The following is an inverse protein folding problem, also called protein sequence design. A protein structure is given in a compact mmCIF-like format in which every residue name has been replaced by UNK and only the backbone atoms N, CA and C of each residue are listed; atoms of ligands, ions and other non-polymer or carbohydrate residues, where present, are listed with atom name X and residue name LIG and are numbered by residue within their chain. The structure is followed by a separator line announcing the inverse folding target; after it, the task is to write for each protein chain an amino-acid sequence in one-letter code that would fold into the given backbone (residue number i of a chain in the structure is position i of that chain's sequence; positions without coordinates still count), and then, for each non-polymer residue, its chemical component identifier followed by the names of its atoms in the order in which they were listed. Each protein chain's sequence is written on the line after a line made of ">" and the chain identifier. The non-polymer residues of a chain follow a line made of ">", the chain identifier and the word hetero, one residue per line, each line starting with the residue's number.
data_IF_386477316725
#
_entry.id   IF_386477316725
#
_cell.length_a   1.000
_cell.length_b   1.000
_cell.length_c   1.000
_cell.angle_alpha   90.00
_cell.angle_beta   90.00
_cell.angle_gamma   90.00
#
_symmetry.space_group_name_H-M   'P 1'
#
loop_
_entity.id
_entity.type
_entity.pdbx_description
1 polymer ?
#
# COMPACT_ATOMS: atom_id res chain seq x y z
N UNK A 1 -5.18 17.34 2.84
CA UNK A 1 -5.13 16.26 3.72
C UNK A 1 -3.72 15.83 3.69
N UNK A 2 -2.80 15.27 5.20
CA UNK A 2 -1.56 14.43 5.14
C UNK A 2 -2.51 12.82 5.29
N UNK A 3 -1.19 12.07 4.52
CA UNK A 3 -1.81 10.64 4.98
C UNK A 3 -1.50 10.15 5.87
N UNK A 4 -1.50 9.38 6.75
CA UNK A 4 -0.71 8.05 7.80
C UNK A 4 -1.05 7.00 7.27
N UNK A 5 0.02 6.01 6.60
CA UNK A 5 -0.92 4.84 6.25
C UNK A 5 0.39 3.95 6.87
N UNK A 6 -0.25 2.64 7.45
CA UNK A 6 0.72 1.69 8.51
C UNK A 6 0.69 0.47 7.47
N UNK A 7 1.70 0.14 7.00
CA UNK A 7 1.61 -1.51 6.17
C UNK A 7 2.10 -2.57 7.47
N UNK A 8 1.30 -2.75 7.94
CA UNK A 8 1.41 -4.04 9.00
C UNK A 8 1.80 -5.20 8.78
N UNK A 9 2.42 -5.40 7.10
CA UNK A 9 2.83 -6.85 6.82
C UNK A 9 2.51 -8.44 6.97
N UNK A 10 3.31 -8.95 7.64
CA UNK A 10 3.58 -10.48 8.16
C UNK A 10 4.12 -10.00 9.68
N UNK A 11 4.01 -8.68 10.12
CA UNK A 11 4.34 -8.47 11.89
C UNK A 11 3.44 -9.35 12.87
N UNK A 12 2.45 -10.11 12.18
CA UNK A 12 1.67 -10.88 13.65
C UNK A 12 2.40 -12.26 13.93
N UNK A 13 3.47 -12.59 13.00
CA UNK A 13 3.95 -14.05 13.36
C UNK A 13 4.96 -14.05 14.72
N UNK A 14 4.74 -15.05 15.65
CA UNK A 14 5.51 -15.15 16.43
C UNK A 14 7.10 -15.23 16.72
N UNK A 15 7.91 -14.63 17.62
CA UNK A 15 9.55 -14.52 17.36
C UNK A 15 9.97 -16.35 17.52
N UNK A 16 8.98 -16.75 17.58
CA UNK A 16 9.14 -18.69 17.73
C UNK A 16 9.14 -19.66 16.42
N UNK A 17 8.47 -18.41 15.50
CA UNK A 17 8.00 -18.62 14.11
C UNK A 17 9.17 -17.97 13.20
N UNK A 18 10.05 -17.30 13.71
CA UNK A 18 10.84 -16.18 12.58
C UNK A 18 10.36 -15.26 12.76
N UNK A 19 8.99 -14.80 13.34
CA UNK A 19 8.83 -12.81 13.17
C UNK A 19 9.49 -12.37 14.52
N UNK A 20 8.09 -11.38 14.42
CA UNK A 20 8.16 -10.12 15.52
C UNK A 20 6.88 -9.89 16.58
N UNK A 21 5.81 -10.80 16.06
CA UNK A 21 4.53 -9.95 17.42
C UNK A 21 5.03 -10.47 18.59
N UNK A 22 5.34 -9.98 19.73
CA UNK A 22 5.01 -9.85 21.01
C UNK A 22 3.71 -9.13 21.51
N UNK A 23 3.11 -8.72 20.67
CA UNK A 23 1.76 -7.82 21.63
C UNK A 23 0.67 -8.53 21.72
N UNK A 24 0.30 -9.64 21.05
CA UNK A 24 -1.35 -10.52 21.26
C UNK A 24 -1.23 -11.69 20.77
N UNK A 25 -1.80 -12.72 21.15
CA UNK A 25 -2.00 -14.53 19.87
C UNK A 25 -2.17 -13.85 18.85
N UNK A 26 -2.65 -13.80 17.99
CA UNK A 26 -2.41 -14.29 16.36
C UNK A 26 -3.99 -13.71 15.86
N UNK A 27 -4.67 -14.40 16.38
CA UNK A 27 -6.51 -14.17 16.74
C UNK A 27 -6.81 -13.15 17.18
N UNK A 28 -6.07 -12.72 17.89
CA UNK A 28 -6.27 -11.13 18.58
C UNK A 28 -5.50 -9.77 18.37
N UNK A 29 -4.72 -10.25 17.43
CA UNK A 29 -3.25 -9.28 17.04
C UNK A 29 -3.80 -7.69 16.60
N UNK A 30 -4.92 -8.01 15.07
CA UNK A 30 -5.25 -6.91 14.28
C UNK A 30 -6.25 -6.20 15.63
N UNK A 31 -7.28 -6.49 16.35
CA UNK A 31 -8.06 -6.02 17.26
C UNK A 31 -6.97 -5.17 18.54
N UNK A 32 -6.31 -5.88 19.07
CA UNK A 32 -5.14 -5.17 19.59
C UNK A 32 -4.59 -4.05 19.30
N UNK A 33 -4.52 -3.80 18.53
CA UNK A 33 -3.43 -2.65 17.39
C UNK A 33 -4.64 -1.47 17.48
N UNK A 34 -6.07 -2.09 16.75
CA UNK A 34 -6.80 -0.46 16.95
C UNK A 34 -7.23 -0.61 18.26
N UNK A 35 -7.60 -1.35 19.03
CA UNK A 35 -7.84 -0.80 20.52
C UNK A 35 -6.69 0.02 21.05
N UNK A 36 -5.68 0.03 20.64
CA UNK A 36 -3.85 0.05 21.68
C UNK A 36 -4.22 1.55 20.88
N UNK A 37 -4.83 1.76 19.67
CA UNK A 37 -3.89 3.35 18.81
C UNK A 37 -5.28 4.26 18.94
N UNK A 38 -6.34 4.04 18.31
CA UNK A 38 -7.65 4.36 18.63
C UNK A 38 -7.62 5.91 19.04
N UNK A 39 -7.26 5.54 20.65
CA UNK A 39 -8.13 6.99 20.92
C UNK A 39 -7.25 7.65 20.71
N UNK A 40 -5.41 7.39 20.55
CA UNK A 40 -4.44 8.22 20.92
C UNK A 40 -4.26 9.18 18.98
N UNK A 41 -4.91 8.40 18.41
CA UNK A 41 -5.09 8.84 16.74
C UNK A 41 -6.25 9.90 16.82
N UNK A 42 -7.80 9.63 18.06
CA UNK A 42 -8.64 10.69 17.91
C UNK A 42 -8.18 12.01 18.48
N UNK A 43 -6.99 12.41 18.51
CA UNK A 43 -6.65 14.07 19.05
C UNK A 43 -6.80 14.47 17.77
N UNK A 44 -6.28 13.96 16.32
CA UNK A 44 -6.21 14.44 15.35
C UNK A 44 -7.48 15.23 14.61
N UNK A 45 -7.59 16.07 14.14
CA UNK A 45 -8.49 16.29 13.21
C UNK A 45 -8.70 15.47 12.06
N UNK A 46 -9.76 14.96 11.87
CA UNK A 46 -9.75 13.93 10.61
C UNK A 46 -9.97 14.68 9.33
N UNK A 47 -10.37 15.93 9.36
CA UNK A 47 -10.50 16.72 8.02
C UNK A 47 -8.97 17.03 7.51
N UNK A 48 -7.67 16.60 8.57
CA UNK A 48 -6.28 17.47 8.28
C UNK A 48 -5.52 15.74 8.02
N UNK A 49 -5.94 15.08 9.00
CA UNK A 49 -4.87 13.83 9.03
C UNK A 49 -6.13 12.45 8.49
N UNK A 50 -5.72 11.70 7.73
CA UNK A 50 -6.49 10.15 7.84
C UNK A 50 -5.11 9.09 8.07
N UNK A 51 -5.47 8.04 8.73
CA UNK A 51 -4.87 7.00 9.34
C UNK A 51 -5.80 5.58 8.66
N UNK A 52 -5.00 5.13 7.82
CA UNK A 52 -5.31 3.79 7.27
C UNK A 52 -3.95 2.52 7.49
N UNK A 53 -4.74 1.35 8.34
CA UNK A 53 -4.13 0.30 8.81
C UNK A 53 -4.15 -1.08 7.82
N UNK A 54 -3.31 -0.79 6.86
CA UNK A 54 -2.86 -2.25 6.05
C UNK A 54 -2.86 -3.45 6.70
N UNK A 55 -3.75 -4.49 6.73
CA UNK A 55 -3.25 -5.31 7.70
C UNK A 55 -3.59 -6.81 7.00
N UNK A 56 -3.04 -8.11 7.30
CA UNK A 56 -3.27 -9.38 6.75
C UNK A 56 -4.60 -9.29 6.53
N UNK A 57 -5.50 -10.32 5.88
CA UNK A 57 -6.70 -10.31 5.75
C UNK A 57 -7.45 -11.38 6.80
N UNK A 58 -6.68 -12.22 7.75
CA UNK A 58 -7.19 -12.76 9.16
C UNK A 58 -7.66 -12.02 9.86
N UNK A 59 -6.96 -10.70 10.15
CA UNK A 59 -7.41 -9.60 11.26
C UNK A 59 -8.31 -8.82 10.74
N UNK A 60 -8.59 -8.23 9.74
CA UNK A 60 -9.50 -7.75 8.88
C UNK A 60 -10.83 -7.25 10.14
N UNK A 61 -11.65 -8.67 10.01
CA UNK A 61 -12.83 -8.73 11.07
C UNK A 61 -12.55 -8.64 12.69
N UNK A 62 -10.96 -8.92 13.10
CA UNK A 62 -11.15 -8.65 14.25
C UNK A 62 -11.15 -7.10 14.72
N UNK A 63 -10.24 -6.70 14.03
CA UNK A 63 -9.60 -5.29 13.92
C UNK A 63 -11.38 -4.63 13.75
N UNK A 64 -11.98 -4.85 12.25
CA UNK A 64 -13.36 -4.03 12.51
C UNK A 64 -14.20 -3.84 13.73
N UNK A 65 -14.68 -5.13 14.36
CA UNK A 65 -15.09 -5.52 15.65
C UNK A 65 -14.95 -4.25 16.29
N UNK A 66 -13.18 -4.06 16.55
CA UNK A 66 -12.44 -3.54 17.73
C UNK A 66 -12.62 -1.59 17.51
N UNK A 67 -13.01 -1.81 16.62
CA UNK A 67 -13.13 0.10 15.86
C UNK A 67 -14.49 0.80 16.62
N UNK A 68 -14.28 1.64 17.69
CA UNK A 68 -15.21 2.41 18.84
C UNK A 68 -15.78 3.19 17.61
N UNK A 69 -17.26 3.26 18.26
CA UNK A 69 -17.61 4.56 17.04
C UNK A 69 -17.34 6.06 17.12
N UNK A 70 -16.84 6.47 15.86
CA UNK A 70 -15.99 7.50 15.45
C UNK A 70 -14.54 7.43 15.78
N UNK A 71 -14.01 6.05 15.30
CA UNK A 71 -12.92 5.31 15.72
C UNK A 71 -11.99 6.11 13.95
N UNK A 72 -10.88 7.02 14.07
CA UNK A 72 -10.61 7.53 13.77
C UNK A 72 -10.03 6.84 12.43
N UNK A 73 -9.63 5.67 12.99
CA UNK A 73 -8.57 4.55 11.89
C UNK A 73 -9.50 3.46 10.99
N UNK A 74 -9.26 3.81 9.53
CA UNK A 74 -9.79 3.02 8.52
C UNK A 74 -8.90 2.04 8.16
N UNK A 75 -9.53 0.97 7.85
CA UNK A 75 -8.61 -0.41 7.96
C UNK A 75 -8.34 -0.52 6.08
N UNK A 76 -7.49 -1.08 5.94
CA UNK A 76 -7.16 -1.43 4.40
C UNK A 76 -6.86 -2.88 4.25
N UNK A 77 -6.95 -3.27 3.32
CA UNK A 77 -6.06 -4.94 2.75
C UNK A 77 -4.56 -5.00 2.15
N UNK A 78 -3.97 -5.82 2.08
CA UNK A 78 -2.72 -5.62 1.73
C UNK A 78 -2.78 -6.55 0.13
N UNK A 79 -3.84 -6.18 -0.85
CA UNK A 79 -4.10 -6.94 -1.85
C UNK A 79 -5.48 -7.13 -2.39
N UNK A 80 -5.48 -6.89 -3.63
CA UNK A 80 -6.56 -7.64 -3.98
C UNK A 80 -5.84 -8.46 -5.17
N UNK A 81 -7.09 -9.21 -5.94
CA UNK A 81 -7.25 -10.24 -7.00
C UNK A 81 -7.59 -8.95 -7.99
N UNK A 82 -6.93 -9.50 -9.52
CA UNK A 82 -7.35 -8.48 -10.44
C UNK A 82 -8.37 -9.08 -11.40
N UNK A 83 -9.27 -9.93 -10.54
CA UNK A 83 -10.73 -10.65 -10.66
C UNK A 83 -11.36 -10.48 -9.55
N UNK A 84 -12.90 -10.47 -9.56
CA UNK A 84 -13.84 -9.96 -8.70
C UNK A 84 -15.10 -10.80 -8.75
N UNK A 85 -15.71 -10.92 -8.11
CA UNK A 85 -17.25 -11.32 -7.91
C UNK A 85 -18.13 -10.42 -8.54
N UNK A 86 -19.50 -10.64 -9.07
CA UNK A 86 -20.17 -9.97 -10.36
C UNK A 86 -21.74 -10.45 -9.87
N UNK A 87 -22.48 -9.53 -9.76
CA UNK A 87 -24.13 -10.38 -10.03
C UNK A 87 -24.24 -11.10 -11.03
N UNK A 88 -24.68 -12.52 -10.94
CA UNK A 88 -24.80 -13.20 -11.87
C UNK A 88 -23.99 -14.32 -12.52
N UNK A 89 -22.22 -13.52 -11.86
CA UNK A 89 -21.23 -13.79 -12.42
C UNK A 89 -21.12 -15.33 -11.76
N UNK A 90 -19.89 -15.49 -11.72
CA UNK A 90 -18.83 -16.36 -10.80
C UNK A 90 -19.29 -16.99 -9.81
N UNK A 91 -20.41 -16.10 -8.86
CA UNK A 91 -21.04 -16.33 -7.76
C UNK A 91 -19.61 -16.70 -6.37
N UNK A 92 -18.77 -16.05 -6.15
CA UNK A 92 -17.77 -15.98 -5.61
C UNK A 92 -16.54 -17.20 -5.12
N UNK A 93 -16.78 -18.27 -6.98
CA UNK A 93 -15.99 -19.06 -6.94
C UNK A 93 -14.66 -18.67 -7.27
N UNK A 94 -13.28 -18.29 -6.15
CA UNK A 94 -12.07 -17.86 -5.90
C UNK A 94 -11.62 -18.59 -4.48
N UNK A 95 -10.57 -19.78 -4.99
CA UNK A 95 -10.09 -20.12 -3.77
C UNK A 95 -8.57 -19.42 -4.18
N UNK A 96 -7.78 -19.23 -2.73
CA UNK A 96 -6.88 -18.35 -2.66
C UNK A 96 -6.59 -17.03 -2.88
N UNK A 97 -7.38 -16.41 -3.80
CA UNK A 97 -7.75 -15.28 -4.44
C UNK A 97 -8.64 -14.38 -3.41
N UNK A 98 -8.01 -13.36 -2.95
CA UNK A 98 -8.70 -12.15 -2.10
C UNK A 98 -9.39 -10.84 -3.21
N UNK A 99 -10.75 -11.20 -3.61
CA UNK A 99 -11.81 -10.30 -4.20
C UNK A 99 -11.88 -9.36 -3.83
N UNK A 100 -11.86 -8.35 -4.49
CA UNK A 100 -12.21 -6.73 -3.70
C UNK A 100 -13.60 -6.50 -3.18
N UNK A 101 -14.43 -6.86 -3.63
CA UNK A 101 -16.14 -6.99 -3.14
C UNK A 101 -15.73 -7.89 -1.78
N UNK A 102 -14.88 -8.80 -1.60
CA UNK A 102 -14.90 -9.94 -0.23
C UNK A 102 -14.25 -8.83 0.96
N UNK A 103 -13.30 -7.77 0.38
CA UNK A 103 -12.84 -7.12 1.36
C UNK A 103 -13.28 -5.77 1.50
N UNK A 104 -13.91 -5.32 0.89
CA UNK A 104 -15.41 -4.13 1.22
C UNK A 104 -15.92 -4.99 2.27
N UNK A 105 -16.78 -6.07 1.99
CA UNK A 105 -17.21 -6.10 3.19
C UNK A 105 -16.92 -6.66 4.12
N UNK A 106 -15.33 -6.68 4.30
CA UNK A 106 -14.79 -7.09 5.77
C UNK A 106 -14.52 -5.39 6.30
N UNK A 107 -15.07 -4.72 5.60
CA UNK A 107 -14.92 -2.80 6.53
C UNK A 107 -13.51 -2.48 6.04
N UNK A 108 -12.98 -2.66 5.33
CA UNK A 108 -12.03 -2.07 4.26
C UNK A 108 -12.34 -0.75 3.82
N UNK A 109 -11.99 0.56 3.93
CA UNK A 109 -12.08 1.55 3.19
C UNK A 109 -11.15 1.64 1.98
N UNK A 110 -9.72 1.23 2.24
CA UNK A 110 -8.44 0.95 1.09
C UNK A 110 -7.86 -0.52 1.02
N UNK A 111 -7.04 -0.04 0.14
CA UNK A 111 -6.68 -1.73 -0.32
C UNK A 111 -5.02 -0.66 -0.41
N UNK A 112 -3.56 -1.80 -0.23
CA UNK A 112 -2.43 -1.19 -0.91
C UNK A 112 -2.27 -2.28 -2.16
N UNK A 113 -1.40 -1.46 -2.93
CA UNK A 113 -1.63 -2.46 -4.81
C UNK A 113 -0.28 -1.78 -4.82
N UNK A 114 0.34 -2.95 -5.25
CA UNK A 114 1.81 -2.66 -6.40
C UNK A 114 3.51 -2.47 -5.46
N UNK A 115 2.94 -2.80 -4.08
CA UNK A 115 3.65 -2.49 -3.06
C UNK A 115 5.23 -3.68 -3.81
N UNK A 116 6.48 -3.50 -3.61
CA UNK A 116 7.47 -3.82 -4.12
C UNK A 116 8.08 -5.77 -3.87
N UNK A 117 7.45 -6.29 -2.72
CA UNK A 117 7.11 -7.46 -2.48
C UNK A 117 6.36 -8.43 -3.29
N UNK A 118 5.05 -7.59 -3.48
CA UNK A 118 4.19 -7.95 -4.47
C UNK A 118 4.45 -7.53 -5.50
N UNK A 119 5.26 -6.73 -6.21
CA UNK A 119 5.82 -7.11 -7.54
C UNK A 119 6.91 -8.27 -7.91
N UNK A 120 7.83 -8.06 -7.01
CA UNK A 120 9.06 -9.16 -7.30
C UNK A 120 8.42 -10.84 -7.03
N UNK A 121 7.12 -11.14 -6.29
CA UNK A 121 6.55 -11.87 -6.36
C UNK A 121 6.10 -12.32 -7.68
N UNK A 122 5.13 -11.54 -8.32
CA UNK A 122 4.48 -11.30 -9.93
C UNK A 122 5.43 -11.60 -10.87
N UNK A 123 6.71 -10.92 -10.77
CA UNK A 123 7.86 -11.01 -11.30
C UNK A 123 8.87 -12.20 -11.37
N UNK A 124 8.98 -12.79 -10.34
CA UNK A 124 9.47 -14.37 -9.87
C UNK A 124 8.24 -15.22 -11.19
N UNK A 125 6.97 -15.60 -10.76
CA UNK A 125 6.60 -16.08 -11.66
C UNK A 125 6.40 -16.55 -13.49
N UNK A 126 6.85 -14.56 -13.38
CA UNK A 126 7.06 -14.62 -14.77
C UNK A 126 8.29 -15.12 -15.54
N UNK A 127 9.62 -14.89 -14.23
CA UNK A 127 10.60 -15.59 -14.71
C UNK A 127 10.30 -17.27 -14.70
N UNK A 128 10.04 -17.45 -14.21
CA UNK A 128 9.78 -18.92 -14.27
C UNK A 128 9.42 -19.50 -15.50
N UNK A 129 8.56 -18.31 -16.40
CA UNK A 129 7.90 -18.77 -17.60
C UNK A 129 8.94 -18.30 -18.19
N UNK A 130 10.07 -17.95 -18.08
CA UNK A 130 11.06 -17.35 -18.65
C UNK A 130 11.08 -15.84 -19.36
N UNK A 131 9.85 -15.59 -19.08
CA UNK A 131 9.60 -13.91 -19.46
C UNK A 131 9.92 -13.10 -18.22
N UNK A 132 11.04 -12.00 -18.83
CA UNK A 132 12.18 -11.35 -17.95
C UNK A 132 12.17 -9.95 -18.73
N UNK A 133 12.61 -9.10 -17.81
CA UNK A 133 12.71 -7.62 -18.82
C UNK A 133 12.01 -6.86 -18.68
N UNK A 134 11.80 -5.79 -19.66
CA UNK A 134 10.57 -4.93 -19.56
C UNK A 134 9.41 -5.62 -19.79
N UNK A 135 9.45 -6.94 -20.87
CA UNK A 135 8.08 -7.73 -20.94
C UNK A 135 6.95 -8.11 -20.11
N UNK A 136 8.03 -8.50 -18.36
CA UNK A 136 7.41 -8.91 -17.60
C UNK A 136 7.49 -7.40 -16.42
N UNK A 137 7.84 -6.57 -16.77
CA UNK A 137 7.20 -5.23 -16.31
C UNK A 137 5.91 -4.75 -16.28
N UNK A 138 6.34 -4.45 -18.16
CA UNK A 138 4.73 -4.19 -18.26
C UNK A 138 3.77 -5.28 -17.85
N UNK A 139 3.54 -6.45 -18.13
CA UNK A 139 2.80 -7.55 -17.57
C UNK A 139 2.38 -7.30 -16.27
N UNK A 140 3.44 -7.41 -15.34
CA UNK A 140 2.96 -6.62 -13.67
C UNK A 140 2.12 -5.70 -13.61
N UNK A 141 2.54 -4.58 -14.17
CA UNK A 141 2.02 -3.14 -14.62
C UNK A 141 0.62 -3.14 -14.76
N UNK A 142 0.29 -4.12 -15.79
CA UNK A 142 -1.10 -4.39 -16.50
C UNK A 142 -2.01 -5.11 -15.37
N UNK A 143 -1.55 -6.11 -14.71
CA UNK A 143 -1.79 -6.87 -13.74
C UNK A 143 -2.25 -6.22 -12.86
N UNK A 144 -1.52 -5.12 -12.12
CA UNK A 144 -1.67 -4.33 -10.76
C UNK A 144 -2.86 -3.24 -11.23
N UNK A 145 -3.19 -2.62 -12.52
CA UNK A 145 -3.87 -2.24 -13.51
C UNK A 145 -5.17 -2.70 -13.31
N UNK A 146 -5.20 -4.26 -13.12
CA UNK A 146 -6.25 -4.83 -12.99
C UNK A 146 -7.21 -4.92 -11.87
N UNK A 147 -5.79 -5.11 -10.96
CA UNK A 147 -6.32 -4.81 -9.18
C UNK A 147 -6.61 -3.74 -8.90
N UNK A 148 -6.08 -2.61 -9.09
CA UNK A 148 -6.85 -1.28 -9.17
C UNK A 148 -8.06 -1.05 -9.48
N UNK A 149 -8.68 -1.18 -10.49
CA UNK A 149 -10.09 -1.47 -11.24
C UNK A 149 -11.44 -2.37 -10.53
N UNK A 150 -10.30 -3.49 -10.00
CA UNK A 150 -11.27 -4.02 -9.41
C UNK A 150 -11.52 -3.44 -7.65
N UNK A 151 -10.76 -2.52 -7.30
CA UNK A 151 -10.78 -2.08 -6.00
C UNK A 151 -11.72 -1.19 -6.04
N UNK A 152 -11.94 -0.52 -7.27
CA UNK A 152 -12.25 0.47 -7.42
C UNK A 152 -13.85 0.64 -7.48
N UNK A 153 -13.95 -0.30 -7.99
CA UNK A 153 -15.25 -1.27 -8.96
C UNK A 153 -16.15 -1.53 -7.00
N UNK A 154 -15.45 -1.91 -6.20
CA UNK A 154 -16.21 -2.23 -4.84
C UNK A 154 -15.92 -1.55 -4.10
N UNK A 155 -15.51 0.01 -4.40
CA UNK A 155 -15.67 1.13 -3.45
C UNK A 155 -14.63 1.17 -2.72
N UNK A 156 -13.68 0.64 -3.01
CA UNK A 156 -12.31 0.79 -2.27
C UNK A 156 -11.25 2.23 -2.40
N UNK A 157 -10.77 3.11 -1.85
CA UNK A 157 -9.43 3.74 -2.44
C UNK A 157 -8.55 2.89 -2.52
N UNK A 158 -7.13 3.48 -3.16
CA UNK A 158 -6.30 2.23 -3.62
C UNK A 158 -5.03 3.60 -3.21
N UNK A 159 -4.02 2.58 -2.40
CA UNK A 159 -2.49 3.52 -1.97
C UNK A 159 -2.06 2.60 -3.11
N UNK A 160 -1.51 2.86 -4.23
CA UNK A 160 -0.91 2.30 -5.19
C UNK A 160 0.64 2.18 -5.20
N UNK A 161 1.78 1.48 -4.91
CA UNK A 161 2.74 1.42 -4.59
C UNK A 161 3.89 1.82 -5.98
N UNK A 162 4.41 2.53 -6.13
CA UNK A 162 5.72 2.52 -7.01
C UNK A 162 7.11 2.64 -6.72
N UNK A 163 7.87 2.21 -7.24
CA UNK A 163 9.83 2.23 -6.51
C UNK A 163 10.26 1.85 -7.74
N UNK A 164 11.72 2.45 -7.65
CA UNK A 164 12.85 1.65 -8.49
C UNK A 164 13.62 1.25 -7.81
N UNK A 165 14.84 -0.33 -8.26
CA UNK A 165 15.63 -0.94 -7.78
C UNK A 165 16.79 0.17 -7.64
N UNK A 166 17.92 -0.52 -7.04
CA UNK A 166 19.42 0.14 -7.25
C UNK A 166 20.03 -0.01 -8.69
N UNK A 167 19.58 -0.99 -9.47
CA UNK A 167 20.00 -0.68 -10.46
C UNK A 167 19.46 -0.55 -11.50
N UNK A 168 18.14 -0.24 -11.03
CA UNK A 168 17.21 1.48 -12.24
C UNK A 168 17.49 2.48 -11.71
N UNK A 169 18.33 2.98 -10.55
CA UNK A 169 18.28 4.14 -10.50
C UNK A 169 18.64 5.21 -11.32
N UNK A 170 19.60 4.73 -12.09
CA UNK A 170 20.03 5.31 -13.49
C UNK A 170 18.74 5.73 -14.75
N UNK A 171 17.59 5.51 -14.20
CA UNK A 171 16.74 5.06 -15.38
C UNK A 171 15.55 5.19 -14.37
N UNK A 172 15.25 5.80 -13.48
CA UNK A 172 13.90 5.84 -12.75
C UNK A 172 12.72 6.44 -12.94
N UNK A 173 12.87 7.77 -13.96
CA UNK A 173 12.23 8.30 -14.54
C UNK A 173 11.63 7.55 -15.77
N UNK A 174 12.05 6.39 -16.13
CA UNK A 174 11.34 5.52 -17.45
C UNK A 174 10.50 4.44 -16.39
N UNK A 175 11.20 3.42 -15.21
CA UNK A 175 10.59 3.19 -14.41
C UNK A 175 9.49 3.58 -13.80
N UNK A 176 10.02 4.67 -13.19
CA UNK A 176 8.35 4.85 -12.40
C UNK A 176 7.34 5.57 -13.70
N UNK A 177 7.77 6.27 -14.53
CA UNK A 177 7.07 6.59 -15.13
C UNK A 177 6.13 5.61 -15.93
N UNK A 178 6.94 4.05 -16.11
CA UNK A 178 5.93 3.09 -16.74
C UNK A 178 5.45 2.45 -16.10
N UNK A 179 5.11 2.36 -14.23
CA UNK A 179 4.49 2.10 -13.75
C UNK A 179 3.21 3.20 -13.30
N UNK A 180 3.52 3.90 -13.59
CA UNK A 180 2.10 5.41 -13.40
C UNK A 180 1.88 5.03 -14.80
N UNK A 181 1.80 5.12 -15.78
CA UNK A 181 1.16 5.33 -17.13
C UNK A 181 -0.02 3.70 -17.17
N UNK A 182 0.88 2.78 -17.22
CA UNK A 182 0.20 1.35 -17.21
C UNK A 182 -0.06 1.30 -16.50
N UNK A 183 0.13 1.28 -15.08
CA UNK A 183 -0.44 1.08 -13.71
C UNK A 183 -2.01 1.81 -13.46
N UNK A 184 -2.47 3.25 -13.99
CA UNK A 184 -3.13 4.15 -14.03
C UNK A 184 -4.50 4.50 -14.92
N UNK A 185 -3.80 3.24 -16.53
CA UNK A 185 -4.68 3.47 -17.46
C UNK A 185 -6.54 3.15 -17.37
N UNK A 186 -6.93 4.40 -17.56
CA UNK A 186 -8.16 4.42 -17.20
C UNK A 186 -8.52 3.77 -15.65
N UNK A 187 -8.06 4.32 -14.56
CA UNK A 187 -8.44 4.72 -13.33
C UNK A 187 -8.83 5.74 -12.65
N UNK A 188 -9.69 5.97 -12.20
CA UNK A 188 -9.97 7.27 -11.66
C UNK A 188 -9.42 7.59 -10.67
N UNK A 189 -8.66 8.12 -11.07
CA UNK A 189 -7.26 9.48 -10.03
C UNK A 189 -8.08 9.50 -9.15
N UNK A 190 -9.20 10.30 -8.79
CA UNK A 190 -9.37 10.47 -7.44
C UNK A 190 -9.83 9.80 -6.18
N UNK A 191 -9.69 8.26 -6.89
CA UNK A 191 -9.53 7.68 -5.26
C UNK A 191 -8.37 6.73 -5.43
N UNK A 192 -6.93 7.43 -5.86
CA UNK A 192 -5.97 7.14 -5.47
C UNK A 192 -4.59 7.92 -4.97
N UNK A 193 -4.05 7.07 -3.77
CA UNK A 193 -3.00 8.13 -3.25
C UNK A 193 -1.56 6.95 -3.71
N UNK A 194 -0.29 7.95 -4.79
CA UNK A 194 0.98 7.37 -4.76
C UNK A 194 1.69 7.04 -3.33
N UNK A 195 2.68 5.58 -3.08
CA UNK A 195 3.57 5.60 -2.35
C UNK A 195 4.75 5.24 -3.00
N UNK A 196 5.56 6.23 -2.89
CA UNK A 196 6.65 6.14 -3.27
C UNK A 196 7.70 5.35 -1.85
N UNK A 197 8.28 4.15 -2.96
CA UNK A 197 9.21 3.11 -1.88
C UNK A 197 10.34 2.97 -2.90
N UNK A 198 11.28 3.78 -2.71
CA UNK A 198 12.75 3.58 -2.89
C UNK A 198 13.15 2.30 -2.89
N UNK A 199 13.20 1.38 -2.95
CA UNK A 199 13.27 0.00 -3.26
C UNK A 199 14.92 -0.42 -3.02
N UNK A 200 15.87 0.47 -2.97
CA UNK A 200 16.94 0.49 -2.80
C UNK A 200 17.53 1.10 -1.26
N UNK A 201 16.25 1.86 -1.06
CA UNK A 201 16.71 2.39 0.33
C UNK A 201 15.64 1.78 1.82
N UNK A 202 14.97 0.58 1.43
CA UNK A 202 14.24 -0.12 2.23
C UNK A 202 14.89 -1.23 2.95
N UNK A 203 15.08 -1.52 4.08
CA UNK A 203 15.37 -2.79 4.67
C UNK A 203 16.50 -2.72 6.01
N UNK A 204 16.64 -3.83 6.53
CA UNK A 204 17.57 -3.87 7.61
C UNK A 204 19.20 -3.01 7.09
N UNK A 205 19.48 -1.90 7.52
CA UNK A 205 20.99 -1.54 7.34
C UNK A 205 21.19 -0.78 6.24
N UNK A 206 20.09 -0.42 5.57
CA UNK A 206 19.42 0.85 4.29
C UNK A 206 19.80 1.86 4.73
N UNK A 207 20.49 2.71 3.84
CA UNK A 207 20.41 4.24 4.01
C UNK A 207 19.02 4.77 3.30
N UNK A 208 17.95 5.34 4.05
CA UNK A 208 16.91 6.16 3.71
C UNK A 208 17.53 7.33 2.90
N UNK A 209 16.68 7.20 1.67
CA UNK A 209 16.57 8.82 0.50
C UNK A 209 17.01 10.18 1.25
N UNK A 210 17.67 10.81 0.70
CA UNK A 210 18.20 12.38 1.12
C UNK A 210 16.96 13.14 0.91
N UNK A 211 16.76 14.48 1.74
CA UNK A 211 16.26 15.02 1.50
C UNK A 211 15.69 15.96 0.23
N UNK A 212 17.08 16.21 -0.39
CA UNK A 212 16.59 16.74 -2.02
C UNK A 212 16.28 15.61 -2.48
N UNK A 213 16.38 14.21 -2.58
CA UNK A 213 16.03 12.98 -3.65
C UNK A 213 14.30 13.56 -3.37
N UNK A 214 14.06 13.06 -2.56
CA UNK A 214 12.63 13.06 -2.06
C UNK A 214 11.41 13.96 -2.58
N UNK A 215 11.41 15.53 -2.63
CA UNK A 215 11.11 16.35 -3.57
C UNK A 215 10.81 16.10 -5.07
N UNK A 216 11.99 16.06 -5.57
CA UNK A 216 12.42 16.01 -6.52
C UNK A 216 11.48 14.76 -7.35
N UNK A 217 11.60 13.48 -6.42
CA UNK A 217 10.75 12.56 -7.18
C UNK A 217 9.39 12.79 -6.91
N UNK A 218 8.50 13.08 -6.01
CA UNK A 218 7.50 13.93 -5.91
C UNK A 218 6.92 14.44 -6.91
N UNK A 219 7.29 16.23 -6.91
CA UNK A 219 7.25 16.94 -8.78
C UNK A 219 7.05 16.19 -9.38
N UNK A 220 8.21 15.16 -10.20
CA UNK A 220 7.97 14.18 -10.96
C UNK A 220 6.45 13.38 -10.74
N UNK A 221 6.17 12.78 -10.09
CA UNK A 221 5.16 11.75 -9.85
C UNK A 221 3.97 12.90 -9.90
N UNK A 222 3.97 13.60 -9.08
CA UNK A 222 2.87 14.84 -9.32
C UNK A 222 2.29 15.32 -10.99
N UNK A 223 3.19 15.79 -11.37
CA UNK A 223 3.44 16.42 -12.88
C UNK A 223 2.98 14.87 -13.84
N UNK A 224 3.30 14.15 -13.57
CA UNK A 224 2.61 12.81 -14.81
C UNK A 224 1.22 12.65 -14.31
N UNK A 225 0.98 12.79 -12.72
CA UNK A 225 -0.63 12.16 -12.61
C UNK A 225 -1.32 12.78 -12.49
N UNK A 226 -0.76 14.11 -12.64
CA UNK A 226 -2.00 15.66 -12.74
C UNK A 226 -2.53 16.06 -11.09
N UNK A 227 -1.50 15.78 -10.38
CA UNK A 227 -1.66 16.23 -9.31
C UNK A 227 -2.08 14.97 -7.77
N UNK A 228 -1.95 13.99 -8.05
CA UNK A 228 -1.81 12.93 -7.06
C UNK A 228 -1.33 13.40 -5.82
N UNK A 229 -1.83 12.97 -4.71
CA UNK A 229 -1.29 12.96 -3.55
C UNK A 229 0.11 11.66 -3.65
N UNK A 230 1.21 12.31 -2.92
CA UNK A 230 2.37 11.44 -2.91
C UNK A 230 2.58 10.97 -1.23
N UNK A 231 2.15 9.93 -1.25
CA UNK A 231 3.34 9.59 0.24
C UNK A 231 4.86 9.02 -0.54
N UNK A 232 5.35 9.18 1.53
CA UNK A 232 6.86 8.56 1.19
C UNK A 232 7.07 6.83 2.26
N UNK A 233 7.27 5.97 1.81
CA UNK A 233 7.54 4.79 2.21
C UNK A 233 8.77 4.18 2.56
N UNK A 234 9.51 4.76 2.33
CA UNK A 234 11.54 4.84 2.23
C UNK A 234 11.86 4.70 3.62
N UNK A 235 11.60 4.29 4.19
CA UNK A 235 12.08 3.86 6.02
C UNK A 235 11.33 4.57 6.84
N UNK A 236 10.39 5.33 7.13
CA UNK A 236 9.78 6.00 7.47
C UNK A 236 10.02 5.60 9.41
N UNK A 237 10.43 6.39 10.07
CA UNK A 237 10.85 6.05 11.73
C UNK A 237 10.29 7.68 12.39
N UNK A 238 10.39 7.20 13.82
CA UNK A 238 10.49 8.35 15.07
C UNK A 238 11.49 9.49 14.57
N UNK A 239 12.59 9.11 14.02
CA UNK A 239 13.78 10.14 14.07
C UNK A 239 14.18 10.44 12.78
N UNK A 240 13.43 10.51 12.04
CA UNK A 240 13.26 11.37 10.37
C UNK A 240 11.87 11.28 10.07
N UNK A 241 10.84 11.39 11.29
CA UNK A 241 9.38 12.05 11.21
C UNK A 241 9.44 13.49 10.61
N UNK A 242 10.15 13.96 11.79
CA UNK A 242 9.58 15.80 11.72
C UNK A 242 11.29 16.37 10.19
N UNK A 243 11.53 15.80 9.97
CA UNK A 243 12.16 16.11 8.65
C UNK A 243 11.44 15.57 7.23
N UNK A 244 10.99 14.10 7.77
CA UNK A 244 9.80 14.38 6.48
C UNK A 244 8.93 15.61 6.27
N UNK A 245 8.68 15.52 7.29
CA UNK A 245 7.27 16.32 7.80
C UNK A 245 7.45 17.33 6.96
N UNK A 246 8.89 18.07 7.06
CA UNK A 246 8.97 19.64 6.56
C UNK A 246 8.91 19.73 5.06
N UNK A 247 8.72 18.49 4.05
CA UNK A 247 9.03 18.55 2.74
C UNK A 247 7.80 18.67 2.08
N UNK A 248 7.21 19.79 1.70
CA UNK A 248 6.35 20.11 0.93
C UNK A 248 5.34 19.47 0.08
N UNK A 249 5.94 19.03 -0.78
CA UNK A 249 5.96 18.29 -1.67
C UNK A 249 5.63 16.95 -1.50
N UNK A 250 5.83 16.43 -0.02
CA UNK A 250 4.65 15.10 -0.13
C UNK A 250 3.86 15.38 0.64
N UNK A 251 2.95 14.40 0.38
CA UNK A 251 1.23 14.65 1.15
C UNK A 251 0.99 13.68 2.84
N UNK A 252 2.19 12.91 3.12
CA UNK A 252 2.39 12.07 4.42
C UNK A 252 3.36 10.74 3.92
N UNK A 253 2.87 9.79 4.44
CA UNK A 253 4.30 8.71 4.82
C UNK A 253 3.41 7.41 4.86
N UNK A 254 4.13 6.19 4.48
CA UNK A 254 3.97 4.79 4.37
C UNK A 254 4.86 4.42 5.25
N UNK A 255 4.41 3.58 6.57
CA UNK A 255 5.89 3.14 7.53
C UNK A 255 5.65 1.91 7.59
#
# INVERSE_FOLDING_TARGET
>A
MKHIFLNLKRLDVSPEKGGVNRLAPMKDWGAAIVSGTQDALAAYDPAEVEFVMYMPEAHLLGAAAAKKPGSPVQLGSQGVYRADTAVGGNFGAFTTNRPANAVAQMGCASTLIGHCEERNDKMGILAEAGVTGKAATEAVNRILNQEIKCAQAAGLTVLYCIGEKSEEQADWENVLGAQLDIGLDGVDKSKVVIAYEPIWSIGPGKTPADKPYIPKLARFVKARTGGLDVVYGGGLKQDNAAMLASIDEIDGGLI
#
